data_IF_737613838487
#
_entry.id   IF_737613838487
#
_cell.length_a   1.000
_cell.length_b   1.000
_cell.length_c   1.000
_cell.angle_alpha   90.00
_cell.angle_beta   90.00
_cell.angle_gamma   90.00
#
_symmetry.space_group_name_H-M   'P 1'
#
loop_
_entity.id
_entity.type
_entity.pdbx_description
1 polymer ?
#
# COMPACT_ATOMS: atom_id res chain seq x y z
N UNK A 1 62.96 -13.25 61.89
CA UNK A 1 62.59 -12.01 62.70
C UNK A 1 63.20 -10.56 61.56
N UNK A 2 62.17 -9.65 61.04
CA UNK A 2 60.70 -8.81 61.25
C UNK A 2 60.43 -9.11 60.18
N UNK A 3 59.02 -9.10 59.84
CA UNK A 3 58.14 -7.73 58.87
C UNK A 3 56.59 -8.80 58.51
N UNK A 4 56.04 -7.91 58.96
CA UNK A 4 54.65 -7.30 58.28
C UNK A 4 54.48 -6.24 58.01
N UNK A 5 53.89 -6.29 56.84
CA UNK A 5 53.01 -4.99 56.13
C UNK A 5 51.74 -5.53 54.59
N UNK A 6 50.56 -5.30 55.00
CA UNK A 6 49.32 -5.23 54.29
C UNK A 6 48.82 -6.31 53.39
N UNK A 7 48.08 -6.60 53.78
CA UNK A 7 46.71 -7.25 52.88
C UNK A 7 46.08 -6.52 52.26
N UNK A 8 45.41 -6.81 50.79
CA UNK A 8 44.11 -6.25 50.53
C UNK A 8 43.94 -7.36 49.28
N UNK A 9 42.84 -8.09 49.46
CA UNK A 9 42.39 -8.88 48.55
C UNK A 9 41.52 -8.48 47.88
N UNK A 10 41.23 -8.34 46.35
CA UNK A 10 40.05 -8.32 45.91
C UNK A 10 40.16 -9.32 44.70
N UNK A 11 39.01 -10.37 44.54
CA UNK A 11 38.16 -10.94 43.52
C UNK A 11 38.55 -10.69 42.34
N UNK A 12 39.00 -11.98 41.79
CA UNK A 12 38.27 -12.29 40.33
C UNK A 12 39.06 -14.20 40.23
N UNK A 13 37.68 -14.61 39.69
CA UNK A 13 37.92 -15.80 38.92
C UNK A 13 36.96 -16.86 39.11
N UNK A 14 35.43 -16.55 38.59
CA UNK A 14 34.48 -17.75 38.51
C UNK A 14 34.12 -17.78 37.26
N UNK A 15 33.96 -18.15 36.23
CA UNK A 15 34.07 -18.71 34.75
C UNK A 15 33.52 -20.34 34.93
N UNK A 16 32.62 -20.69 34.41
CA UNK A 16 31.93 -22.16 33.66
C UNK A 16 30.33 -21.97 34.46
N UNK A 17 29.34 -21.55 34.08
CA UNK A 17 28.02 -21.68 33.71
C UNK A 17 27.85 -21.92 32.81
N UNK A 18 27.63 -23.26 32.38
CA UNK A 18 26.82 -23.93 31.17
C UNK A 18 25.74 -23.60 30.39
N UNK A 19 26.03 -22.74 29.09
CA UNK A 19 25.25 -22.67 28.57
C UNK A 19 24.23 -23.52 27.88
N UNK A 20 23.08 -23.76 28.36
CA UNK A 20 21.69 -24.42 28.09
C UNK A 20 21.63 -24.02 26.22
N UNK A 21 22.11 -24.98 25.72
CA UNK A 21 21.70 -24.61 24.09
C UNK A 21 20.28 -25.20 24.17
N UNK A 22 19.73 -24.44 24.04
CA UNK A 22 17.66 -24.58 24.13
C UNK A 22 17.89 -24.75 22.73
N UNK A 23 17.38 -26.16 22.18
CA UNK A 23 17.18 -26.71 21.11
C UNK A 23 15.85 -26.28 20.51
N UNK A 24 15.39 -24.93 19.65
CA UNK A 24 14.41 -24.63 19.33
C UNK A 24 14.29 -25.31 18.11
N UNK A 25 13.46 -26.26 18.02
CA UNK A 25 13.03 -27.54 17.25
C UNK A 25 11.96 -26.46 16.05
N UNK A 26 12.73 -26.32 14.87
CA UNK A 26 12.24 -25.96 13.36
C UNK A 26 10.50 -26.10 13.66
N UNK A 27 10.12 -24.89 14.54
CA UNK A 27 8.21 -24.52 14.16
C UNK A 27 8.56 -24.91 12.82
N UNK A 28 7.96 -25.90 12.03
CA UNK A 28 7.41 -26.10 10.51
C UNK A 28 6.94 -24.83 10.39
N UNK A 29 7.22 -24.26 9.34
CA UNK A 29 6.83 -22.64 8.81
C UNK A 29 5.50 -23.16 8.38
N UNK A 30 4.05 -23.51 9.07
CA UNK A 30 2.98 -23.46 8.36
C UNK A 30 2.58 -22.52 7.59
N UNK A 31 2.52 -22.75 5.95
CA UNK A 31 2.18 -22.56 5.27
C UNK A 31 1.18 -20.97 5.36
N UNK A 32 1.68 -19.65 5.01
CA UNK A 32 1.47 -18.17 5.69
C UNK A 32 -0.08 -18.39 5.06
N UNK A 33 -1.28 -18.66 5.80
CA UNK A 33 -2.68 -18.66 5.22
C UNK A 33 -3.10 -17.65 4.54
N UNK A 34 -3.61 -17.29 3.39
CA UNK A 34 -4.14 -15.89 2.83
C UNK A 34 -4.71 -14.72 3.57
N UNK A 35 -4.60 -14.11 3.35
CA UNK A 35 -5.28 -12.70 4.04
C UNK A 35 -4.92 -12.69 5.85
N UNK A 36 -5.10 -11.37 6.37
CA UNK A 36 -4.97 -11.06 7.62
C UNK A 36 -5.35 -12.37 8.52
N UNK A 37 -5.18 -11.46 10.20
CA UNK A 37 -6.27 -12.07 11.35
C UNK A 37 -7.26 -11.64 11.07
N UNK A 38 -8.39 -12.15 11.34
CA UNK A 38 -9.99 -12.26 11.37
C UNK A 38 -10.50 -10.88 11.71
N UNK A 39 -11.04 -10.37 10.64
CA UNK A 39 -11.78 -8.59 10.99
C UNK A 39 -12.42 -8.47 12.60
N UNK A 40 -13.15 -9.43 12.66
CA UNK A 40 -13.63 -9.36 13.89
C UNK A 40 -12.92 -9.46 15.06
N UNK A 41 -11.82 -10.02 15.22
CA UNK A 41 -11.07 -10.56 15.80
C UNK A 41 -9.50 -9.01 15.92
N UNK A 42 -9.75 -8.54 15.03
CA UNK A 42 -8.99 -7.02 14.86
C UNK A 42 -9.83 -5.55 15.52
N UNK A 43 -11.30 -5.75 15.18
CA UNK A 43 -11.85 -4.62 15.66
C UNK A 43 -12.23 -5.12 17.68
N UNK A 44 -11.74 -6.40 17.72
CA UNK A 44 -12.74 -6.46 19.11
C UNK A 44 -11.09 -5.85 19.68
N UNK A 45 -10.09 -5.93 19.18
CA UNK A 45 -8.46 -5.58 20.28
C UNK A 45 -8.84 -3.99 20.08
N UNK A 46 -9.17 -3.55 19.53
CA UNK A 46 -8.96 -1.89 18.61
C UNK A 46 -9.99 -1.42 19.27
N UNK A 47 -10.99 -1.76 19.67
CA UNK A 47 -12.11 -0.72 19.94
C UNK A 47 -12.30 0.24 21.13
N UNK A 48 -11.38 -0.21 21.78
CA UNK A 48 -10.94 0.92 22.95
C UNK A 48 -10.76 2.55 22.01
N UNK A 49 -9.44 2.03 21.14
CA UNK A 49 -8.82 3.60 20.11
C UNK A 49 -10.02 3.94 19.16
N UNK A 50 -10.69 2.60 18.55
CA UNK A 50 -11.82 3.12 17.88
C UNK A 50 -12.75 4.54 18.34
N UNK A 51 -13.18 4.12 19.46
CA UNK A 51 -14.28 5.01 20.56
C UNK A 51 -13.51 6.14 20.48
N UNK A 52 -12.02 6.21 21.09
CA UNK A 52 -11.45 8.06 21.16
C UNK A 52 -11.22 8.35 19.70
N UNK A 53 -10.75 7.58 18.34
CA UNK A 53 -10.61 8.15 17.26
C UNK A 53 -12.12 8.58 16.69
N UNK A 54 -13.43 7.98 16.92
CA UNK A 54 -14.89 8.58 16.88
C UNK A 54 -15.26 9.50 18.01
N UNK A 55 -14.81 9.88 19.03
CA UNK A 55 -15.03 10.97 20.13
C UNK A 55 -14.16 12.09 19.69
N UNK A 56 -13.05 11.93 18.98
CA UNK A 56 -11.81 13.18 18.14
C UNK A 56 -12.76 13.19 16.91
N UNK A 57 -12.98 12.44 16.24
CA UNK A 57 -13.99 12.78 14.78
C UNK A 57 -15.39 14.29 15.22
N UNK A 58 -16.09 13.58 16.34
CA UNK A 58 -17.16 14.41 16.85
C UNK A 58 -16.24 15.84 17.45
N UNK A 59 -15.78 15.56 18.62
CA UNK A 59 -15.59 16.79 19.18
C UNK A 59 -14.73 18.05 18.43
N UNK A 60 -14.27 17.53 17.07
CA UNK A 60 -13.31 18.29 16.29
C UNK A 60 -13.73 20.28 16.11
N UNK A 61 -14.71 20.08 16.06
CA UNK A 61 -15.79 21.39 15.81
C UNK A 61 -15.48 22.03 17.57
N UNK A 62 -15.31 21.52 18.43
CA UNK A 62 -15.37 21.96 19.56
C UNK A 62 -13.78 22.32 20.12
N UNK A 63 -12.80 22.24 19.67
CA UNK A 63 -11.58 22.56 20.04
C UNK A 63 -10.92 23.79 19.99
N UNK A 64 -10.36 24.26 20.82
CA UNK A 64 -9.92 25.82 20.78
C UNK A 64 -9.05 26.12 19.83
N UNK A 65 -8.30 25.01 19.07
CA UNK A 65 -7.76 25.42 18.04
C UNK A 65 -8.38 24.82 16.86
N UNK A 66 -8.50 25.34 15.48
CA UNK A 66 -9.25 25.02 14.53
C UNK A 66 -8.08 23.97 14.04
N UNK A 67 -8.40 22.38 13.87
CA UNK A 67 -8.09 21.51 13.05
C UNK A 67 -7.39 22.40 11.72
N UNK A 68 -6.05 21.45 11.30
CA UNK A 68 -5.47 21.92 10.15
C UNK A 68 -6.33 21.81 8.72
N UNK A 69 -6.52 22.62 8.09
CA UNK A 69 -7.12 22.78 6.71
C UNK A 69 -8.37 23.16 6.67
N UNK A 70 -8.79 23.85 7.95
CA UNK A 70 -10.14 24.17 8.29
C UNK A 70 -10.30 26.05 8.10
N UNK A 71 -10.99 26.50 7.17
CA UNK A 71 -10.96 28.12 7.19
C UNK A 71 -10.87 28.58 8.30
N UNK A 72 -10.11 30.02 8.25
CA UNK A 72 -9.97 30.70 9.89
C UNK A 72 -11.69 31.61 10.29
N UNK A 73 -12.02 31.49 8.89
CA UNK A 73 -13.73 31.56 9.37
C UNK A 73 -14.97 30.62 9.12
N UNK A 74 -15.38 29.79 10.38
CA UNK A 74 -16.17 28.55 10.47
C UNK A 74 -17.50 29.01 10.67
N UNK A 75 -18.40 28.74 9.71
CA UNK A 75 -19.88 28.77 9.79
C UNK A 75 -20.17 27.85 11.04
N UNK A 76 -21.19 27.77 11.89
CA UNK A 76 -21.74 26.70 12.87
C UNK A 76 -22.02 25.18 12.02
N UNK A 77 -21.13 23.72 12.11
CA UNK A 77 -21.42 22.91 11.47
C UNK A 77 -22.49 22.28 11.71
N UNK A 78 -22.69 21.77 9.87
CA UNK A 78 -24.55 20.94 9.64
C UNK A 78 -24.18 19.60 9.98
N UNK A 79 -24.94 19.04 10.01
CA UNK A 79 -24.90 17.21 10.85
C UNK A 79 -26.01 16.81 9.61
N UNK A 80 -25.17 15.99 8.81
CA UNK A 80 -25.65 14.76 7.63
C UNK A 80 -25.41 13.57 8.32
N UNK A 81 -26.53 12.41 7.41
CA UNK A 81 -26.19 11.16 7.93
C UNK A 81 -27.12 10.35 6.35
N UNK A 82 -25.86 9.48 6.24
CA UNK A 82 -25.73 8.69 5.12
C UNK A 82 -25.86 6.75 5.22
N UNK A 83 -26.71 6.14 5.23
CA UNK A 83 -26.64 5.01 4.64
C UNK A 83 -25.78 4.61 3.23
N UNK A 84 -25.03 3.78 3.71
CA UNK A 84 -23.80 3.63 2.06
C UNK A 84 -23.76 1.92 2.35
N UNK A 85 -24.24 1.32 1.43
CA UNK A 85 -24.68 -0.33 1.30
C UNK A 85 -22.99 -0.09 0.66
N UNK A 86 -22.25 -1.48 0.58
CA UNK A 86 -21.41 -2.33 0.60
C UNK A 86 -21.27 -3.48 0.12
N UNK A 87 -20.49 -4.07 -0.95
CA UNK A 87 -20.64 -5.44 -1.12
C UNK A 87 -19.36 -6.03 -1.39
N UNK A 88 -18.71 -5.64 0.08
CA UNK A 88 -17.33 -6.60 -0.38
C UNK A 88 -16.67 -8.25 -0.68
N UNK A 89 -15.85 -8.27 -1.24
CA UNK A 89 -15.84 -9.60 -1.87
C UNK A 89 -15.42 -10.04 -0.61
N UNK A 90 -15.69 -12.09 -0.54
CA UNK A 90 -15.55 -12.79 0.28
C UNK A 90 -14.15 -13.58 0.85
N UNK A 91 -13.40 -13.46 1.74
CA UNK A 91 -12.24 -13.67 1.92
C UNK A 91 -11.90 -14.93 1.43
N UNK A 92 -12.92 -15.74 1.39
CA UNK A 92 -12.81 -17.22 0.69
C UNK A 92 -12.27 -17.11 -0.88
N UNK A 93 -13.35 -16.58 -1.55
CA UNK A 93 -13.16 -16.19 -2.94
C UNK A 93 -11.88 -15.01 -3.08
N UNK A 94 -11.41 -14.33 -2.74
CA UNK A 94 -10.12 -13.60 -2.83
C UNK A 94 -8.98 -14.17 -2.48
N UNK A 95 -8.84 -15.26 -1.20
CA UNK A 95 -7.94 -16.61 -1.53
C UNK A 95 -7.60 -17.16 -2.27
N UNK A 96 -8.86 -17.74 -2.79
CA UNK A 96 -9.04 -19.04 -3.92
C UNK A 96 -8.23 -18.14 -5.17
N UNK A 97 -9.07 -16.93 -5.36
CA UNK A 97 -8.72 -15.92 -6.84
C UNK A 97 -6.69 -15.54 -6.76
N UNK A 98 -6.23 -15.08 -5.55
CA UNK A 98 -4.51 -15.06 -5.20
C UNK A 98 -4.06 -15.97 -5.79
N UNK A 99 -4.34 -17.24 -5.38
CA UNK A 99 -3.24 -18.56 -6.12
C UNK A 99 -3.26 -18.22 -7.64
N UNK A 100 -4.16 -18.05 -8.51
CA UNK A 100 -5.12 -18.07 -10.00
C UNK A 100 -4.45 -17.06 -10.83
N UNK A 101 -4.06 -15.84 -9.75
CA UNK A 101 -3.76 -14.95 -10.61
C UNK A 101 -2.40 -14.32 -11.10
N UNK A 102 -1.46 -15.50 -10.24
CA UNK A 102 -0.27 -14.85 -10.00
C UNK A 102 0.31 -16.67 -11.02
N UNK A 103 1.40 -16.49 -11.73
CA UNK A 103 2.08 -17.04 -12.71
C UNK A 103 3.68 -16.90 -12.01
N UNK A 104 4.68 -17.56 -12.17
CA UNK A 104 6.31 -17.75 -12.09
C UNK A 104 6.68 -16.67 -13.46
N UNK A 105 7.12 -15.62 -13.08
CA UNK A 105 7.99 -15.32 -14.40
C UNK A 105 6.85 -14.12 -14.67
N UNK A 106 5.83 -13.97 -14.49
CA UNK A 106 4.63 -12.99 -15.20
C UNK A 106 4.68 -11.97 -14.47
N UNK A 107 5.69 -10.92 -14.43
CA UNK A 107 5.69 -9.33 -14.08
C UNK A 107 5.47 -8.70 -15.23
N UNK A 108 5.06 -8.59 -16.56
CA UNK A 108 5.11 -7.92 -17.33
C UNK A 108 3.54 -7.64 -17.70
N UNK A 109 3.31 -7.34 -18.98
CA UNK A 109 1.91 -7.44 -19.23
C UNK A 109 1.73 -8.31 -19.52
N UNK A 110 -0.18 -8.43 -19.65
CA UNK A 110 -0.96 -9.91 -19.76
C UNK A 110 -1.06 -9.77 -21.39
N UNK A 111 -0.72 -10.70 -22.36
CA UNK A 111 -1.55 -11.31 -23.25
C UNK A 111 -2.83 -11.11 -22.97
N UNK A 112 -3.86 -10.79 -23.91
CA UNK A 112 -4.99 -10.89 -24.08
C UNK A 112 -5.65 -12.06 -23.41
N UNK A 113 -5.13 -13.46 -24.20
CA UNK A 113 -5.73 -14.25 -23.63
C UNK A 113 -5.37 -14.99 -22.33
N UNK A 114 -4.72 -14.41 -21.54
CA UNK A 114 -4.45 -14.45 -20.07
C UNK A 114 -5.63 -13.53 -19.21
N UNK A 115 -5.87 -12.48 -20.06
CA UNK A 115 -6.79 -11.50 -19.46
C UNK A 115 -8.09 -12.34 -19.57
N UNK A 116 -8.42 -12.73 -20.59
CA UNK A 116 -9.95 -14.03 -20.78
C UNK A 116 -9.81 -15.25 -19.93
N UNK A 117 -8.54 -15.26 -19.81
CA UNK A 117 -8.42 -16.59 -18.86
C UNK A 117 -9.08 -16.32 -17.04
N UNK A 118 -8.56 -15.40 -16.81
CA UNK A 118 -8.64 -14.39 -15.50
C UNK A 118 -9.95 -14.23 -15.46
N UNK A 119 -10.56 -13.48 -16.51
CA UNK A 119 -12.03 -13.03 -16.87
C UNK A 119 -12.82 -14.66 -16.12
N UNK A 120 -13.08 -15.82 -17.19
CA UNK A 120 -13.15 -16.96 -16.86
C UNK A 120 -13.09 -17.81 -15.86
N UNK A 121 -12.01 -17.23 -15.02
CA UNK A 121 -11.80 -17.55 -13.57
C UNK A 121 -12.56 -16.80 -12.45
N UNK A 122 -12.75 -15.57 -13.07
CA UNK A 122 -13.50 -14.33 -12.10
C UNK A 122 -14.74 -14.49 -12.19
N UNK A 123 -15.40 -15.27 -12.87
CA UNK A 123 -16.95 -15.19 -12.83
C UNK A 123 -17.41 -16.81 -12.11
N UNK A 124 -16.43 -17.36 -11.39
CA UNK A 124 -16.48 -18.22 -11.09
C UNK A 124 -16.43 -18.22 -9.35
N UNK A 125 -16.57 -16.67 -9.14
CA UNK A 125 -16.14 -16.21 -7.55
C UNK A 125 -16.98 -14.98 -7.71
N UNK A 126 -17.09 -14.36 -6.13
CA UNK A 126 -17.81 -13.11 -6.33
C UNK A 126 -17.21 -11.68 -6.37
N UNK A 127 -16.18 -11.57 -7.36
CA UNK A 127 -15.32 -10.92 -8.01
C UNK A 127 -15.19 -10.74 -9.87
N UNK A 128 -14.90 -9.39 -9.57
CA UNK A 128 -15.05 -8.70 -10.94
C UNK A 128 -13.36 -8.84 -11.71
N UNK A 129 -13.21 -8.90 -13.15
CA UNK A 129 -12.14 -9.11 -14.02
C UNK A 129 -10.82 -7.81 -13.33
N UNK A 130 -11.20 -6.65 -12.98
CA UNK A 130 -10.65 -5.39 -12.54
C UNK A 130 -10.48 -5.57 -10.74
N UNK A 131 -10.86 -6.18 -10.62
CA UNK A 131 -10.98 -6.54 -8.73
C UNK A 131 -9.65 -8.03 -8.78
N UNK A 132 -9.56 -8.92 -9.75
CA UNK A 132 -8.42 -9.67 -9.88
C UNK A 132 -7.68 -9.52 -10.14
N UNK A 133 -7.51 -8.56 -11.79
CA UNK A 133 -6.04 -7.67 -11.91
C UNK A 133 -5.82 -6.45 -11.11
N UNK A 134 -6.48 -6.04 -10.26
CA UNK A 134 -5.99 -5.04 -9.55
C UNK A 134 -5.51 -5.44 -8.06
N UNK A 135 -5.92 -7.19 -7.48
CA UNK A 135 -5.38 -8.34 -6.79
C UNK A 135 -4.35 -8.56 -6.83
N UNK A 136 -3.88 -9.48 -8.05
CA UNK A 136 -2.69 -9.68 -8.63
C UNK A 136 -1.30 -8.54 -9.08
N UNK A 137 -1.70 -7.14 -9.26
CA UNK A 137 -1.06 -5.95 -9.37
C UNK A 137 -0.47 -5.82 -7.65
N UNK A 138 -1.15 -5.93 -7.08
CA UNK A 138 -0.97 -5.75 -5.46
C UNK A 138 -0.42 -7.18 -4.25
N UNK A 139 -0.61 -8.30 -5.09
CA UNK A 139 0.55 -9.56 -4.75
C UNK A 139 1.64 -9.37 -5.54
N UNK A 140 2.03 -8.98 -6.96
CA UNK A 140 3.37 -9.06 -7.55
C UNK A 140 4.49 -7.69 -6.62
N UNK A 141 3.74 -6.32 -6.41
CA UNK A 141 4.17 -5.24 -5.40
C UNK A 141 4.72 -6.38 -4.32
N UNK A 142 4.09 -7.03 -3.26
CA UNK A 142 4.24 -7.68 -2.20
C UNK A 142 5.30 -8.37 -2.88
N UNK A 143 5.20 -9.47 -3.83
CA UNK A 143 6.29 -10.70 -3.99
C UNK A 143 7.58 -9.57 -3.96
N UNK A 144 7.54 -8.54 -4.80
CA UNK A 144 9.04 -8.01 -5.12
C UNK A 144 9.58 -7.23 -3.72
N UNK A 145 8.65 -6.44 -2.92
CA UNK A 145 9.04 -5.94 -1.75
C UNK A 145 9.77 -7.11 -0.90
N UNK A 146 8.93 -7.91 -0.51
CA UNK A 146 9.57 -8.70 -0.08
C UNK A 146 10.41 -9.71 -0.08
N UNK A 147 10.63 -10.25 -1.41
CA UNK A 147 11.74 -11.14 -1.96
C UNK A 147 12.52 -10.43 -2.15
N UNK A 148 12.77 -9.10 -2.13
CA UNK A 148 14.21 -8.52 -2.98
C UNK A 148 15.13 -8.93 -1.82
N UNK A 149 15.71 -9.25 -0.95
CA UNK A 149 16.59 -9.55 0.14
C UNK A 149 17.07 -11.26 -0.85
N UNK A 150 16.22 -11.69 -0.95
CA UNK A 150 16.54 -13.30 -1.45
C UNK A 150 17.31 -12.61 -2.91
N UNK A 151 16.74 -12.28 -3.56
CA UNK A 151 16.79 -11.93 -4.91
C UNK A 151 18.48 -11.17 -5.00
N UNK A 152 18.56 -10.32 -4.48
CA UNK A 152 19.85 -9.80 -3.96
C UNK A 152 21.11 -10.76 -3.70
N UNK A 153 20.97 -11.71 -2.86
CA UNK A 153 21.77 -12.67 -2.60
C UNK A 153 22.23 -13.25 -3.86
N UNK A 154 21.45 -13.71 -4.50
CA UNK A 154 21.66 -13.75 -6.24
C UNK A 154 22.46 -13.44 -7.21
N UNK A 155 22.49 -11.70 -6.84
CA UNK A 155 23.17 -10.77 -7.95
C UNK A 155 24.63 -11.26 -8.87
N UNK A 156 25.35 -11.83 -7.79
CA UNK A 156 26.65 -12.35 -8.10
C UNK A 156 26.56 -13.44 -9.40
N UNK A 157 25.37 -14.25 -9.51
CA UNK A 157 24.72 -15.69 -10.30
C UNK A 157 24.34 -14.61 -11.27
N UNK A 158 23.25 -13.36 -11.02
CA UNK A 158 22.86 -12.64 -12.51
C UNK A 158 23.56 -12.18 -13.11
N UNK A 159 24.76 -12.02 -13.13
CA UNK A 159 25.46 -11.28 -13.59
C UNK A 159 27.00 -12.01 -14.53
N UNK A 160 26.92 -13.22 -13.67
CA UNK A 160 27.44 -14.58 -14.24
C UNK A 160 26.25 -14.90 -15.70
N UNK A 161 25.40 -15.06 -15.76
CA UNK A 161 24.63 -15.22 -16.70
C UNK A 161 24.24 -14.25 -17.73
N UNK A 162 24.06 -13.34 -17.02
CA UNK A 162 24.16 -11.89 -18.04
C UNK A 162 25.47 -11.71 -18.57
N UNK A 163 27.08 -12.25 -18.31
CA UNK A 163 27.72 -12.08 -19.42
C UNK A 163 27.68 -12.83 -20.15
N UNK A 164 26.99 -14.28 -20.04
CA UNK A 164 27.11 -15.33 -20.51
C UNK A 164 25.87 -14.97 -21.70
N UNK A 165 25.56 -13.86 -21.85
CA UNK A 165 24.27 -13.64 -22.79
C UNK A 165 23.26 -13.53 -22.56
N UNK A 166 22.58 -13.86 -21.38
CA UNK A 166 20.94 -14.14 -21.15
C UNK A 166 20.73 -12.24 -20.86
N UNK A 167 19.56 -12.45 -21.69
CA UNK A 167 18.67 -10.97 -21.34
C UNK A 167 17.73 -10.79 -20.10
N UNK A 168 17.94 -9.65 -19.64
CA UNK A 168 17.35 -8.91 -18.18
C UNK A 168 16.04 -9.50 -18.83
N UNK A 169 15.04 -9.65 -19.74
CA UNK A 169 13.59 -10.45 -19.76
C UNK A 169 13.24 -11.73 -19.26
N UNK A 170 14.71 -12.80 -20.31
CA UNK A 170 14.54 -14.27 -19.41
C UNK A 170 15.38 -13.97 -17.88
N UNK A 171 16.01 -13.33 -17.45
CA UNK A 171 16.88 -13.37 -16.28
C UNK A 171 15.76 -12.93 -15.31
N UNK A 172 14.38 -12.02 -15.60
CA UNK A 172 13.49 -11.87 -14.71
C UNK A 172 12.31 -13.37 -14.68
N UNK A 173 12.22 -13.80 -15.51
CA UNK A 173 11.30 -15.19 -16.03
C UNK A 173 11.80 -16.43 -15.17
N UNK A 174 13.28 -16.29 -15.46
CA UNK A 174 14.15 -17.34 -14.43
C UNK A 174 14.22 -16.86 -12.98
N UNK A 175 14.29 -15.70 -12.32
CA UNK A 175 14.72 -15.28 -11.38
C UNK A 175 13.32 -15.34 -10.68
N UNK A 176 12.47 -14.93 -11.31
CA UNK A 176 10.87 -14.80 -11.31
C UNK A 176 10.98 -13.29 -10.56
N UNK A 177 11.59 -12.39 -11.10
CA UNK A 177 10.97 -11.05 -10.36
C UNK A 177 11.00 -9.66 -11.27
N UNK A 178 10.20 -8.71 -11.12
CA UNK A 178 10.51 -7.18 -12.02
C UNK A 178 12.19 -7.23 -13.08
N UNK A 179 11.35 -7.19 -14.60
CA UNK A 179 12.85 -6.91 -15.44
C UNK A 179 13.78 -6.10 -14.65
N UNK A 180 13.21 -4.70 -14.57
CA UNK A 180 14.02 -3.87 -13.98
C UNK A 180 14.49 -3.40 -12.83
N UNK A 181 14.27 -4.79 -11.73
CA UNK A 181 14.91 -4.86 -10.48
C UNK A 181 15.95 -5.92 -10.92
N UNK A 182 15.62 -6.48 -11.58
CA UNK A 182 16.88 -7.79 -11.93
C UNK A 182 18.18 -7.31 -12.73
N UNK A 183 17.45 -5.62 -13.27
CA UNK A 183 18.93 -4.98 -14.35
C UNK A 183 19.47 -3.97 -13.44
N UNK A 184 18.75 -3.40 -12.37
CA UNK A 184 19.65 -3.05 -11.10
C UNK A 184 20.48 -3.73 -10.44
N UNK A 185 20.03 -5.02 -10.22
CA UNK A 185 20.91 -5.40 -9.34
C UNK A 185 22.06 -5.97 -10.32
N UNK A 186 22.04 -6.41 -11.45
CA UNK A 186 23.34 -6.81 -12.21
C UNK A 186 24.04 -5.39 -12.22
N UNK A 187 23.62 -3.98 -12.45
CA UNK A 187 24.50 -2.90 -12.59
C UNK A 187 24.92 -2.80 -11.14
N UNK A 188 24.60 -2.93 -10.30
CA UNK A 188 25.15 -3.00 -9.00
C UNK A 188 25.93 -3.85 -8.85
N UNK A 189 26.12 -5.01 -9.49
CA UNK A 189 27.20 -6.16 -9.44
C UNK A 189 27.98 -5.61 -10.34
N UNK A 190 27.73 -5.05 -11.51
CA UNK A 190 28.77 -4.25 -12.29
C UNK A 190 29.38 -3.37 -11.43
N UNK A 191 29.42 -2.59 -9.88
CA UNK A 191 30.06 -2.18 -9.26
C UNK A 191 29.42 -0.38 -9.64
N UNK A 192 27.97 -0.19 -10.48
CA UNK A 192 27.58 0.81 -10.57
C UNK A 192 27.32 1.49 -9.20
N UNK A 193 27.52 2.90 -9.12
CA UNK A 193 26.82 3.21 -7.49
C UNK A 193 25.31 3.72 -7.86
N UNK A 194 24.44 3.81 -6.32
CA UNK A 194 23.21 3.97 -6.56
C UNK A 194 22.66 5.33 -7.29
N UNK A 195 24.03 6.01 -7.58
CA UNK A 195 23.66 7.51 -7.86
C UNK A 195 23.36 7.66 -9.36
N UNK A 196 24.68 6.78 -10.05
CA UNK A 196 25.08 6.26 -11.26
C UNK A 196 23.80 5.27 -12.41
N UNK A 197 23.60 4.49 -11.52
CA UNK A 197 21.90 4.21 -11.90
C UNK A 197 21.11 4.53 -11.83
N UNK A 198 20.83 5.52 -11.25
CA UNK A 198 19.57 6.35 -11.01
C UNK A 198 19.80 7.23 -12.49
N UNK A 199 20.89 7.69 -12.41
CA UNK A 199 21.07 8.76 -13.72
C UNK A 199 20.58 8.29 -14.86
N UNK A 200 21.90 7.19 -14.90
CA UNK A 200 21.76 6.26 -16.28
C UNK A 200 20.39 6.11 -16.89
N UNK A 201 19.45 5.50 -15.82
CA UNK A 201 17.92 4.80 -16.11
C UNK A 201 16.76 6.24 -16.86
N UNK A 202 17.30 7.34 -15.65
CA UNK A 202 16.47 8.58 -15.74
C UNK A 202 17.08 9.48 -17.94
N UNK A 203 18.51 9.36 -17.92
CA UNK A 203 18.94 9.33 -19.18
C UNK A 203 19.50 8.37 -20.04
N UNK A 204 18.71 7.33 -20.58
CA UNK A 204 19.45 5.83 -21.12
C UNK A 204 20.18 6.04 -22.30
N UNK A 205 20.42 7.17 -22.71
CA UNK A 205 21.74 7.88 -23.75
C UNK A 205 22.94 7.45 -23.32
N UNK A 206 23.26 7.57 -22.06
CA UNK A 206 24.34 7.65 -21.37
C UNK A 206 25.25 6.00 -20.93
N UNK A 207 24.16 5.17 -21.58
CA UNK A 207 24.28 3.71 -21.57
C UNK A 207 24.95 3.50 -22.46
N UNK A 208 25.96 2.18 -22.32
CA UNK A 208 26.46 1.24 -23.58
C UNK A 208 25.36 0.64 -24.27
N UNK A 209 25.73 0.53 -25.72
CA UNK A 209 25.00 -0.26 -26.39
C UNK A 209 23.82 -1.34 -26.18
N UNK A 210 24.55 -2.22 -25.68
CA UNK A 210 23.71 -3.38 -24.58
C UNK A 210 23.14 -3.47 -23.67
N UNK A 211 23.73 -2.30 -22.64
CA UNK A 211 23.01 -2.02 -21.23
C UNK A 211 21.89 -1.13 -21.75
N UNK A 212 21.90 -0.09 -22.75
CA UNK A 212 20.69 0.33 -23.32
C UNK A 212 19.31 -0.07 -23.72
N UNK A 213 19.61 -1.53 -24.91
CA UNK A 213 19.04 -2.19 -25.28
C UNK A 213 18.20 -3.03 -24.63
N UNK A 214 18.99 -3.04 -23.31
CA UNK A 214 18.21 -4.36 -22.38
C UNK A 214 17.24 -3.44 -21.17
N UNK A 215 18.03 -2.18 -21.27
CA UNK A 215 16.96 -1.22 -20.47
C UNK A 215 15.43 -0.92 -21.58
N UNK A 216 15.79 -0.53 -22.07
CA UNK A 216 14.67 -0.23 -22.92
C UNK A 216 13.54 -1.97 -22.93
N UNK A 217 14.30 -3.16 -23.10
CA UNK A 217 13.29 -4.50 -23.53
C UNK A 217 12.85 -4.65 -21.97
N UNK A 218 13.16 -4.18 -20.37
CA UNK A 218 13.61 -4.45 -19.27
C UNK A 218 12.24 -3.23 -18.89
N UNK A 219 11.89 -2.42 -19.26
CA UNK A 219 11.05 -0.89 -18.98
C UNK A 219 9.87 -1.30 -19.45
N UNK A 220 10.21 -1.79 -20.91
CA UNK A 220 8.57 -2.30 -21.85
C UNK A 220 8.00 -3.45 -21.27
N UNK A 221 8.70 -4.67 -20.69
CA UNK A 221 8.45 -5.24 -19.77
C UNK A 221 8.15 -5.64 -18.57
N UNK A 222 8.05 -4.61 -17.86
CA UNK A 222 7.76 -4.11 -16.34
C UNK A 222 6.75 -3.10 -15.97
N UNK A 223 5.52 -4.16 -16.05
CA UNK A 223 4.42 -3.60 -15.04
C UNK A 223 4.56 -2.89 -14.03
N UNK A 224 5.18 -3.51 -13.20
CA UNK A 224 5.23 -3.93 -11.93
C UNK A 224 6.07 -2.21 -11.51
N UNK A 225 7.00 -2.05 -11.73
CA UNK A 225 8.09 -1.02 -12.00
C UNK A 225 7.23 0.14 -12.59
N UNK A 226 6.62 -0.03 -13.49
CA UNK A 226 6.14 1.02 -14.90
C UNK A 226 5.12 0.73 -14.77
N UNK A 227 3.74 0.67 -13.95
CA UNK A 227 2.17 1.59 -14.24
C UNK A 227 2.09 2.50 -14.60
N UNK A 228 1.43 2.54 -16.21
CA UNK A 228 0.91 3.82 -16.93
C UNK A 228 0.06 4.91 -15.73
N UNK A 229 1.16 5.52 -15.58
CA UNK A 229 0.66 6.56 -14.46
C UNK A 229 -0.02 7.78 -14.76
N UNK A 230 -0.19 8.18 -16.54
CA UNK A 230 -0.49 9.12 -16.71
C UNK A 230 -2.47 8.81 -17.27
N UNK A 231 -2.77 8.21 -17.54
CA UNK A 231 -4.35 7.68 -17.69
C UNK A 231 -4.86 7.07 -16.67
N UNK A 232 -4.03 6.86 -15.53
CA UNK A 232 -4.38 6.15 -13.86
C UNK A 232 -4.75 6.95 -12.91
N UNK A 233 -4.02 8.36 -13.44
CA UNK A 233 -4.13 9.35 -12.62
C UNK A 233 -5.40 10.03 -12.64
N UNK A 234 -5.12 10.80 -14.00
CA UNK A 234 -6.53 11.21 -14.83
C UNK A 234 -7.57 11.00 -13.91
N UNK A 235 -8.39 9.03 -14.41
CA UNK A 235 -9.04 8.23 -13.44
C UNK A 235 -9.22 8.41 -11.90
N UNK A 236 -8.28 8.39 -11.36
CA UNK A 236 -8.70 8.71 -9.58
C UNK A 236 -8.60 10.02 -9.61
N UNK A 237 -8.29 10.92 -10.07
CA UNK A 237 -8.39 12.37 -9.86
C UNK A 237 -10.27 12.41 -10.17
N UNK A 238 -10.30 11.94 -11.47
CA UNK A 238 -11.97 11.94 -11.84
C UNK A 238 -12.60 11.23 -10.59
N UNK A 239 -12.32 10.12 -10.59
CA UNK A 239 -12.84 9.20 -9.21
C UNK A 239 -13.21 10.14 -7.66
N UNK A 240 -11.86 10.83 -7.32
CA UNK A 240 -11.80 12.04 -6.48
C UNK A 240 -13.21 12.81 -6.54
N UNK A 241 -13.32 13.57 -7.84
CA UNK A 241 -14.12 14.84 -8.47
C UNK A 241 -15.52 13.91 -8.09
N UNK A 242 -15.56 12.98 -8.75
CA UNK A 242 -17.35 12.60 -8.23
C UNK A 242 -18.01 12.23 -7.24
N UNK A 243 -16.78 11.39 -6.23
CA UNK A 243 -17.37 11.43 -4.58
C UNK A 243 -17.27 12.85 -4.34
N UNK A 244 -16.60 14.03 -4.23
CA UNK A 244 -16.60 14.85 -3.56
C UNK A 244 -18.08 15.79 -4.00
N UNK A 245 -18.19 15.38 -5.66
CA UNK A 245 -19.53 16.04 -6.35
C UNK A 245 -20.64 15.68 -5.63
N UNK A 246 -21.16 14.32 -5.26
CA UNK A 246 -21.66 13.56 -4.69
C UNK A 246 -22.47 14.10 -3.21
N UNK A 247 -21.01 14.41 -2.57
CA UNK A 247 -20.97 14.96 -1.11
C UNK A 247 -21.60 16.22 -0.92
N UNK A 248 -21.14 17.49 -2.28
CA UNK A 248 -21.17 18.67 -2.30
C UNK A 248 -22.90 19.25 -2.80
N UNK A 249 -23.38 17.97 -4.06
CA UNK A 249 -25.04 17.66 -4.13
C UNK A 249 -25.60 17.76 -3.51
N UNK A 250 -25.49 16.99 -2.18
CA UNK A 250 -25.95 16.77 -0.78
C UNK A 250 -26.23 17.96 0.37
N UNK A 251 -25.49 19.42 0.03
CA UNK A 251 -25.31 20.28 0.69
C UNK A 251 -23.94 19.94 1.97
N UNK A 252 -23.33 19.10 1.51
CA UNK A 252 -22.02 19.01 2.75
C UNK A 252 -21.38 20.19 2.40
N UNK A 253 -20.55 20.56 3.04
CA UNK A 253 -19.43 21.31 3.21
C UNK A 253 -18.06 20.48 3.24
N UNK A 254 -17.13 20.76 2.30
CA UNK A 254 -16.14 20.03 2.51
C UNK A 254 -14.78 20.84 1.96
N UNK A 255 -13.64 20.36 2.07
CA UNK A 255 -12.32 20.67 1.40
C UNK A 255 -11.69 19.76 0.51
N UNK A 256 -11.71 20.01 -0.21
CA UNK A 256 -10.39 18.99 -1.20
C UNK A 256 -8.87 19.18 -1.60
N UNK A 257 -8.57 18.01 -1.46
CA UNK A 257 -7.31 18.00 -1.70
C UNK A 257 -6.45 19.15 -2.64
N UNK A 258 -6.86 19.08 -3.98
CA UNK A 258 -5.85 20.31 -4.15
C UNK A 258 -5.42 21.79 -3.53
N UNK A 259 -6.67 22.38 -3.26
CA UNK A 259 -6.80 23.14 -2.14
C UNK A 259 -6.43 23.68 -0.37
N UNK A 260 -6.11 22.48 0.04
CA UNK A 260 -5.19 22.09 1.29
C UNK A 260 -3.68 21.66 0.62
N UNK A 261 -3.34 21.07 -0.04
CA UNK A 261 -2.10 21.19 -1.11
C UNK A 261 -1.41 22.87 -1.33
N UNK A 262 -2.25 23.10 -1.94
CA UNK A 262 -1.71 24.93 -2.37
C UNK A 262 -1.19 24.96 -0.70
N UNK A 263 -2.26 25.21 -0.17
CA UNK A 263 -2.30 26.09 1.14
C UNK A 263 -1.07 26.00 1.99
N UNK A 264 -1.09 24.54 2.17
CA UNK A 264 -0.11 23.60 3.00
C UNK A 264 1.41 23.83 2.83
N UNK A 265 2.18 23.98 0.80
CA UNK A 265 2.77 24.49 0.73
C UNK A 265 3.10 25.81 0.48
N UNK A 266 2.54 27.34 0.56
CA UNK A 266 2.64 28.05 1.06
C UNK A 266 2.66 28.21 2.14
N UNK A 267 2.11 27.77 3.31
CA UNK A 267 2.79 28.20 5.24
C UNK A 267 3.48 27.08 5.20
N UNK A 268 3.88 25.92 4.78
CA UNK A 268 4.55 24.67 5.83
C UNK A 268 5.60 24.55 4.43
N UNK A 269 6.05 24.81 2.93
CA UNK A 269 6.60 24.68 2.05
C UNK A 269 6.72 23.23 1.56
N UNK A 270 5.35 22.27 1.69
CA UNK A 270 5.05 20.98 1.30
C UNK A 270 4.00 20.65 1.68
N UNK A 271 3.01 19.78 1.51
CA UNK A 271 2.21 19.06 1.25
C UNK A 271 2.00 18.16 2.91
N UNK A 272 1.60 18.25 4.31
CA UNK A 272 1.81 17.41 5.42
C UNK A 272 0.67 16.49 5.25
N UNK A 273 -0.83 16.77 5.41
CA UNK A 273 -1.93 16.34 5.61
C UNK A 273 -2.53 16.44 4.47
N UNK A 274 -3.11 15.86 3.63
CA UNK A 274 -4.04 16.34 2.49
C UNK A 274 -4.87 14.94 2.54
N UNK A 275 -6.06 14.53 2.89
CA UNK A 275 -6.83 13.99 2.21
C UNK A 275 -7.81 14.17 1.40
N UNK A 276 -8.24 13.33 0.39
CA UNK A 276 -9.38 13.69 -0.88
C UNK A 276 -10.15 14.47 -0.37
N UNK A 277 -11.26 14.26 0.64
CA UNK A 277 -11.69 14.85 0.99
C UNK A 277 -11.98 15.42 2.67
N UNK A 278 -11.58 16.74 3.16
CA UNK A 278 -11.92 17.16 4.42
C UNK A 278 -13.32 17.72 4.87
N UNK A 279 -13.99 17.08 5.99
CA UNK A 279 -15.36 17.62 5.62
C UNK A 279 -15.76 18.94 6.98
N UNK A 280 -16.08 19.84 6.31
CA UNK A 280 -16.51 21.06 7.32
C UNK A 280 -17.82 20.97 7.81
N UNK A 281 -18.42 19.58 7.57
CA UNK A 281 -19.69 19.48 8.76
C UNK A 281 -19.37 17.97 9.43
N UNK A 282 -20.58 18.06 10.03
CA UNK A 282 -20.62 16.67 11.12
C UNK A 282 -21.43 15.98 9.64
N UNK A 283 -20.17 14.55 9.86
CA UNK A 283 -20.97 13.91 8.76
C UNK A 283 -21.14 12.44 9.40
N UNK A 284 -22.13 11.56 9.47
CA UNK A 284 -22.08 10.26 9.65
C UNK A 284 -22.54 9.34 8.43
N UNK A 285 -21.98 8.32 8.26
CA UNK A 285 -21.79 6.90 7.62
C UNK A 285 -22.35 5.92 8.38
N UNK A 286 -23.45 5.04 7.90
CA UNK A 286 -23.40 3.65 8.02
C UNK A 286 -23.20 3.85 10.00
N UNK A 287 -23.78 5.43 10.75
CA UNK A 287 -23.80 5.47 11.68
C UNK A 287 -22.34 5.65 12.83
N UNK A 288 -21.40 5.71 12.01
CA UNK A 288 -20.18 6.20 12.09
C UNK A 288 -19.88 7.66 11.93
N UNK A 289 -19.26 8.49 12.78
CA UNK A 289 -18.35 9.49 12.71
C UNK A 289 -17.39 9.49 11.54
N UNK A 290 -16.96 10.12 10.22
CA UNK A 290 -16.09 10.82 9.28
C UNK A 290 -16.19 12.31 9.20
N UNK A 291 -14.96 12.37 9.70
CA UNK A 291 -14.12 13.79 9.28
C UNK A 291 -13.50 13.53 7.94
N UNK A 292 -13.32 13.08 7.14
CA UNK A 292 -12.52 13.04 5.83
C UNK A 292 -12.68 11.68 5.42
N UNK A 293 -12.50 11.50 4.04
CA UNK A 293 -12.35 10.35 2.86
C UNK A 293 -11.32 10.40 2.50
N UNK A 294 -10.63 9.97 1.94
CA UNK A 294 -9.36 8.99 0.98
C UNK A 294 -9.87 8.11 -0.02
N UNK A 295 -9.85 8.03 -1.27
CA UNK A 295 -10.30 7.75 -2.47
C UNK A 295 -9.55 6.55 -3.06
N UNK A 296 -9.47 5.40 -3.30
CA UNK A 296 -8.85 4.33 -3.90
C UNK A 296 -9.20 3.96 -5.21
N UNK A 297 -8.48 4.39 -6.81
CA UNK A 297 -8.79 4.03 -7.58
C UNK A 297 -8.07 2.44 -7.81
N UNK A 298 -8.18 2.01 -6.97
CA UNK A 298 -8.17 -0.11 -7.44
C UNK A 298 -8.73 -0.61 -5.77
N UNK A 299 -8.91 -1.97 -6.34
CA UNK A 299 -9.24 -2.87 -5.41
C UNK A 299 -8.56 -2.82 -3.97
N UNK A 300 -9.41 -2.76 -2.74
CA UNK A 300 -9.12 -2.89 -1.56
C UNK A 300 -8.79 -4.03 -0.88
N UNK A 301 -7.23 -4.91 -1.45
CA UNK A 301 -7.34 -6.38 -1.41
C UNK A 301 -6.75 -6.62 0.43
N UNK A 302 -6.62 -7.94 0.82
CA UNK A 302 -6.59 -7.97 2.48
C UNK A 302 -4.85 -8.60 1.85
N UNK A 303 -4.26 -7.70 1.27
CA UNK A 303 -2.47 -8.00 1.33
C UNK A 303 -1.83 -7.41 2.05
N UNK A 304 -0.51 -8.08 3.16
CA UNK A 304 0.37 -7.44 4.06
C UNK A 304 0.95 -6.04 3.55
N UNK A 305 1.55 -6.02 2.40
CA UNK A 305 2.35 -4.43 2.01
C UNK A 305 1.20 -3.23 2.20
N UNK A 306 0.14 -3.70 1.32
CA UNK A 306 -0.88 -2.95 0.59
C UNK A 306 -1.62 -1.94 2.09
N UNK A 307 -1.64 -3.05 3.24
CA UNK A 307 -2.31 -2.93 4.35
C UNK A 307 -1.41 -1.41 5.05
N UNK A 308 0.00 -2.06 5.29
CA UNK A 308 0.81 -1.87 5.96
C UNK A 308 1.03 0.11 5.39
N UNK A 309 0.98 -0.05 3.82
CA UNK A 309 0.86 1.09 3.72
C UNK A 309 0.41 2.16 3.64
N UNK A 310 -1.64 1.43 3.68
CA UNK A 310 -2.67 2.06 3.84
C UNK A 310 -2.74 2.60 5.49
N UNK A 311 -2.55 1.71 6.21
CA UNK A 311 -2.05 1.87 7.79
C UNK A 311 -1.66 3.60 8.22
N UNK A 312 -0.26 3.03 7.71
CA UNK A 312 0.81 4.79 7.48
C UNK A 312 -0.34 5.98 6.95
N UNK A 313 -0.90 6.02 6.34
CA UNK A 313 -1.31 7.11 5.43
C UNK A 313 -2.79 7.49 6.86
N UNK A 314 -3.54 6.37 7.03
CA UNK A 314 -4.67 6.85 7.64
C UNK A 314 -4.56 7.28 9.27
N UNK A 315 -3.29 7.06 9.68
CA UNK A 315 -2.81 7.14 10.94
C UNK A 315 -2.35 8.77 10.72
N UNK A 316 -2.10 9.45 9.91
CA UNK A 316 -2.23 10.69 10.19
C UNK A 316 -3.11 11.79 9.96
N UNK A 317 -3.94 11.03 8.87
CA UNK A 317 -5.18 11.49 9.67
C UNK A 317 -6.23 11.63 10.21
N UNK A 318 -6.41 10.34 11.03
CA UNK A 318 -6.50 10.14 12.32
C UNK A 318 -5.89 10.75 13.44
N UNK A 319 -4.75 11.10 13.64
CA UNK A 319 -4.49 11.72 14.46
C UNK A 319 -4.55 13.05 14.66
N UNK A 320 -5.32 13.75 13.43
CA UNK A 320 -5.71 15.14 13.17
C UNK A 320 -7.15 15.30 13.21
N UNK A 321 -7.52 14.41 12.55
CA UNK A 321 -9.37 14.63 12.75
C UNK A 321 -9.82 13.62 13.08
N UNK A 322 -9.28 12.67 13.84
CA UNK A 322 -10.01 11.75 14.22
C UNK A 322 -10.40 10.33 12.86
N UNK A 323 -11.43 10.05 13.42
CA UNK A 323 -12.29 8.80 12.25
C UNK A 323 -12.12 9.01 10.77
N UNK A 324 -12.06 8.25 9.91
CA UNK A 324 -12.68 8.67 8.35
C UNK A 324 -13.38 7.28 7.83
N UNK A 325 -13.22 7.40 6.39
CA UNK A 325 -13.60 6.53 6.12
C UNK A 325 -12.23 6.11 4.23
N UNK A 326 -12.54 5.38 4.09
CA UNK A 326 -11.73 5.11 2.95
C UNK A 326 -12.43 4.77 2.00
N UNK A 327 -12.53 5.16 0.50
CA UNK A 327 -13.45 4.40 -0.48
C UNK A 327 -12.68 4.00 -1.72
N UNK A 328 -13.65 2.22 -1.89
CA UNK A 328 -12.56 2.20 -3.10
C UNK A 328 -13.52 2.11 -4.48
N UNK A 329 -12.93 2.26 -5.06
CA UNK A 329 -13.64 2.51 -6.86
C UNK A 329 -14.07 1.14 -6.92
N UNK A 330 -12.88 0.13 -7.01
CA UNK A 330 -12.85 -1.45 -7.20
C UNK A 330 -13.68 -2.64 -6.05
N UNK A 331 -14.28 -1.57 -4.89
CA UNK A 331 -14.62 -2.41 -4.16
C UNK A 331 -13.48 -2.43 -2.85
N UNK A 332 -13.59 -3.81 -2.14
CA UNK A 332 -12.85 -4.11 -0.92
C UNK A 332 -12.89 -5.72 -0.37
N UNK A 333 -12.14 -6.35 0.46
CA UNK A 333 -11.83 -7.19 0.89
C UNK A 333 -12.48 -7.34 1.51
N UNK A 334 -13.76 -8.49 2.35
CA UNK A 334 -14.44 -8.25 3.18
C UNK A 334 -13.62 -8.38 4.84
N UNK A 335 -12.91 -8.87 4.54
CA UNK A 335 -11.60 -9.37 6.16
C UNK A 335 -10.43 -7.91 5.75
N UNK A 336 -10.64 -7.00 4.82
CA UNK A 336 -9.80 -5.78 5.14
C UNK A 336 -10.35 -5.08 6.00
N UNK A 337 -9.49 -4.56 7.10
CA UNK A 337 -9.33 -3.82 8.43
C UNK A 337 -8.39 -2.76 8.95
N UNK A 338 -9.04 -1.17 8.67
CA UNK A 338 -8.14 -0.54 9.03
C UNK A 338 -9.12 0.31 10.80
N UNK A 339 -8.51 0.22 11.38
CA UNK A 339 -8.86 1.15 12.85
C UNK A 339 -8.98 2.38 12.44
N UNK A 340 -10.11 2.78 12.92
CA UNK A 340 -10.68 4.49 12.72
C UNK A 340 -11.23 4.76 11.50
N UNK A 341 -11.19 3.51 10.55
CA UNK A 341 -11.46 3.91 8.97
C UNK A 341 -12.82 3.03 8.63
N UNK A 342 -13.93 3.70 8.31
CA UNK A 342 -15.07 3.06 7.27
C UNK A 342 -14.16 2.58 5.81
N UNK A 343 -14.91 1.18 5.93
CA UNK A 343 -14.46 1.01 4.38
C UNK A 343 -15.50 1.11 3.43
N UNK A 344 -15.42 1.53 2.67
CA UNK A 344 -17.00 2.13 1.28
C UNK A 344 -16.00 1.92 0.29
N UNK A 345 -17.02 0.81 -0.71
CA UNK A 345 -17.17 1.05 -1.70
C UNK A 345 -17.83 1.89 -2.78
N UNK A 346 -17.65 1.62 -4.07
CA UNK A 346 -18.49 2.77 -4.98
C UNK A 346 -19.41 3.00 -5.57
N UNK A 347 -20.36 2.06 -5.07
CA UNK A 347 -21.36 1.31 -5.65
C UNK A 347 -22.99 2.54 -5.77
N UNK A 348 -22.70 3.29 -5.08
CA UNK A 348 -23.91 4.21 -4.55
C UNK A 348 -23.46 5.81 -5.48
N UNK A 349 -21.80 5.52 -5.88
CA UNK A 349 -21.57 6.64 -7.07
C UNK A 349 -22.16 6.43 -8.44
N UNK A 350 -22.70 7.85 -9.15
CA UNK A 350 -22.47 7.34 -11.09
C UNK A 350 -20.84 7.54 -11.38
N UNK A 351 -20.57 6.60 -11.76
CA UNK A 351 -19.45 6.15 -12.38
C UNK A 351 -19.19 6.55 -13.78
N UNK A 352 -20.30 6.65 -14.42
CA UNK A 352 -20.53 6.80 -16.35
C UNK A 352 -19.55 7.61 -16.78
N UNK A 353 -19.13 9.12 -15.89
CA UNK A 353 -18.19 9.97 -16.18
C UNK A 353 -16.73 9.03 -16.45
N UNK A 354 -16.63 8.05 -15.73
CA UNK A 354 -15.28 7.47 -16.08
C UNK A 354 -15.65 6.31 -17.12
N UNK A 355 -16.11 6.19 -17.87
CA UNK A 355 -16.62 5.22 -19.42
C UNK A 355 -16.85 3.79 -18.59
N UNK A 356 -17.21 2.63 -19.47
CA UNK A 356 -17.43 1.60 -19.26
C UNK A 356 -15.77 1.17 -18.66
N UNK A 357 -15.76 0.17 -17.33
CA UNK A 357 -14.54 -0.91 -17.18
C UNK A 357 -13.93 -1.11 -18.54
N UNK A 358 -13.02 -0.88 -19.54
CA UNK A 358 -12.93 -2.54 -19.92
C UNK A 358 -11.81 -3.39 -19.32
#
# INVERSE_FOLDING_TARGET
MSDPQRRNSKDSSKSKGGRNRNNRSGRQRRNRRYGSTAKATLMERSATEIQAMETQARGRFSQKENPMGFPEDIEEPRTFKFDWATMPVPLKDEEEMASKVMRKGEFGWLEDERVDEIAEIASSYQMTLEQALSLRSALLQQKTVYGHGRLRSQGKNMLRLYNEGVSVVDLSKRFDFPPMNIFRIILTEMRWSKTRIKESLREPSKLSERERAEFVAAEAADRVSNVDQGESQERADLFEDILADWFEDQGVRLRRQPEMVREQKQDLGRPVRTPDLLFLDHVEINGKPVAWIDAKHFYGADVEFQRKKMAKQMARYIEEWGSGAVVYRHGFSENLFMPGCILLDANVLDLTKLGSGE
#
